data_IF_173361562269
#
_entry.id   IF_173361562269
#
_cell.length_a   1.000
_cell.length_b   1.000
_cell.length_c   1.000
_cell.angle_alpha   90.00
_cell.angle_beta   90.00
_cell.angle_gamma   90.00
#
_symmetry.space_group_name_H-M   'P 1'
#
loop_
_entity.id
_entity.type
_entity.pdbx_description
1 polymer ?
#
# COMPACT_ATOMS: atom_id res chain seq x y z
N UNK A 1 -2.38 -19.92 -5.98
CA UNK A 1 -3.18 -19.48 -4.37
C UNK A 1 -2.69 -18.42 -4.16
N UNK A 2 -4.19 -17.60 -4.28
CA UNK A 2 -4.11 -15.99 -3.99
C UNK A 2 -3.94 -15.42 -2.60
N UNK A 3 -2.76 -14.48 -2.46
CA UNK A 3 -2.25 -13.69 -1.34
C UNK A 3 -3.23 -13.10 -0.96
N UNK A 4 -3.10 -13.07 0.34
CA UNK A 4 -4.22 -12.64 1.61
C UNK A 4 -4.41 -10.99 1.43
N UNK A 5 -4.69 -10.28 1.59
CA UNK A 5 -4.52 -8.86 1.51
C UNK A 5 -3.54 -8.51 2.94
N UNK A 6 -3.51 -8.84 4.06
CA UNK A 6 -2.15 -8.52 4.70
C UNK A 6 -0.43 -9.15 4.40
N UNK A 7 -0.83 -10.14 3.54
CA UNK A 7 0.48 -10.47 2.83
C UNK A 7 0.94 -9.51 2.07
N UNK A 8 0.02 -9.05 1.33
CA UNK A 8 0.69 -8.22 0.25
C UNK A 8 0.87 -6.65 0.94
N UNK A 9 0.00 -6.14 1.56
CA UNK A 9 0.86 -5.07 2.73
C UNK A 9 1.97 -5.19 3.47
N UNK A 10 1.86 -6.30 3.99
CA UNK A 10 3.11 -6.64 4.50
C UNK A 10 4.63 -6.30 3.65
N UNK A 11 4.17 -7.64 2.53
CA UNK A 11 5.42 -7.23 1.57
C UNK A 11 5.41 -6.09 0.81
N UNK A 12 4.54 -5.32 0.60
CA UNK A 12 4.70 -3.97 0.56
C UNK A 12 5.51 -2.70 1.54
N UNK A 13 4.70 -3.00 2.85
CA UNK A 13 6.04 -2.33 4.04
C UNK A 13 7.27 -2.82 3.66
N UNK A 14 7.62 -4.29 3.49
CA UNK A 14 9.12 -4.63 3.43
C UNK A 14 9.93 -3.70 2.24
N UNK A 15 9.45 -3.97 1.12
CA UNK A 15 9.70 -3.33 -0.09
C UNK A 15 9.98 -1.51 0.14
N UNK A 16 9.52 -1.11 1.00
CA UNK A 16 9.33 0.63 1.17
C UNK A 16 10.72 0.25 2.12
N UNK A 17 10.05 -0.20 3.22
CA UNK A 17 11.79 -0.32 4.15
C UNK A 17 13.00 -0.76 4.01
N UNK A 18 12.84 -1.25 2.59
CA UNK A 18 13.91 -1.62 1.73
C UNK A 18 14.85 -0.39 1.19
N UNK A 19 13.83 0.52 0.21
CA UNK A 19 14.15 1.70 -0.46
C UNK A 19 14.39 2.92 0.84
N UNK A 20 14.06 2.61 2.03
CA UNK A 20 14.29 3.91 2.77
C UNK A 20 15.57 3.50 3.26
N UNK A 21 16.05 2.42 3.08
CA UNK A 21 17.54 1.76 4.23
C UNK A 21 18.28 2.40 3.16
N UNK A 22 18.06 2.20 1.79
CA UNK A 22 18.86 2.76 0.22
C UNK A 22 18.98 4.22 0.22
N UNK A 23 18.10 4.94 0.38
CA UNK A 23 18.18 6.44 0.60
C UNK A 23 17.71 6.89 1.78
N UNK A 24 18.52 7.05 2.73
CA UNK A 24 18.82 7.87 3.70
C UNK A 24 17.78 8.91 4.29
N UNK A 25 18.43 9.69 3.23
CA UNK A 25 17.66 11.32 3.25
C UNK A 25 16.36 11.64 2.60
N UNK A 26 15.76 10.48 2.00
CA UNK A 26 14.58 10.88 1.14
C UNK A 26 13.69 11.38 2.55
N UNK A 27 13.00 12.31 2.55
CA UNK A 27 11.80 13.01 3.35
C UNK A 27 10.73 13.18 2.61
N UNK A 28 10.14 12.62 1.26
CA UNK A 28 9.05 12.83 0.33
C UNK A 28 8.93 11.43 0.14
N UNK A 29 8.21 10.44 0.35
CA UNK A 29 8.21 9.26 -0.07
C UNK A 29 6.79 9.03 -0.85
N UNK A 30 5.99 10.02 -1.33
CA UNK A 30 4.99 9.80 -1.68
C UNK A 30 4.97 9.17 -3.34
N UNK A 31 6.23 9.12 -3.82
CA UNK A 31 6.32 8.69 -4.90
C UNK A 31 6.48 7.11 -4.75
N UNK A 32 7.91 6.91 -3.89
CA UNK A 32 7.71 5.61 -3.56
C UNK A 32 6.60 4.51 -3.19
N UNK A 33 5.89 5.14 -2.59
CA UNK A 33 4.31 4.81 -1.68
C UNK A 33 3.36 4.43 -2.83
N UNK A 34 3.19 5.49 -3.40
CA UNK A 34 2.32 5.15 -5.01
C UNK A 34 2.48 4.06 -5.74
N UNK A 35 4.17 4.00 -6.12
CA UNK A 35 4.50 3.05 -7.12
C UNK A 35 4.21 1.89 -6.76
N UNK A 36 4.53 1.70 -5.36
CA UNK A 36 4.84 0.21 -4.34
C UNK A 36 3.18 0.01 -4.59
N UNK A 37 2.47 0.57 -3.79
CA UNK A 37 1.00 0.28 -3.97
C UNK A 37 0.98 -0.22 -5.52
N UNK A 38 0.58 0.89 -6.46
CA UNK A 38 -0.06 -0.09 -7.77
C UNK A 38 0.74 -0.80 -8.42
N UNK A 39 2.09 -1.19 -8.06
CA UNK A 39 2.66 -2.38 -8.51
C UNK A 39 2.31 -3.44 -7.47
N UNK A 40 1.84 -3.66 -6.38
CA UNK A 40 0.98 -4.48 -5.27
C UNK A 40 -0.22 -4.81 -5.57
N UNK A 41 -1.08 -3.98 -6.34
CA UNK A 41 -2.19 -4.19 -6.86
C UNK A 41 -2.58 -5.74 -7.62
N UNK A 42 -3.05 -6.87 -7.17
CA UNK A 42 -3.52 -8.08 -8.31
C UNK A 42 -4.26 -7.37 -9.55
N UNK A 43 -3.52 -7.84 -10.73
CA UNK A 43 -3.90 -7.52 -11.98
C UNK A 43 -5.31 -8.97 -12.55
N UNK A 44 -5.39 -9.68 -11.82
CA UNK A 44 -6.16 -10.95 -11.96
C UNK A 44 -7.21 -10.69 -11.20
N UNK A 45 -8.84 -10.75 -12.24
CA UNK A 45 -10.12 -10.65 -11.65
C UNK A 45 -10.55 -11.67 -10.47
N UNK A 46 -9.96 -12.91 -10.37
CA UNK A 46 -10.24 -14.08 -9.95
C UNK A 46 -9.61 -13.42 -8.37
N UNK A 47 -8.35 -13.29 -8.64
CA UNK A 47 -7.50 -12.29 -7.10
C UNK A 47 -8.46 -11.08 -6.21
N UNK A 48 -8.98 -10.75 -7.40
CA UNK A 48 -9.71 -9.26 -6.95
C UNK A 48 -10.91 -9.72 -5.77
N UNK A 49 -11.34 -10.41 -6.71
CA UNK A 49 -13.06 -11.14 -6.13
C UNK A 49 -12.53 -11.93 -5.00
N UNK A 50 -11.33 -12.67 -4.83
CA UNK A 50 -10.87 -13.52 -4.02
C UNK A 50 -10.64 -12.88 -2.53
N UNK A 51 -10.04 -11.63 -2.77
CA UNK A 51 -9.54 -10.46 -1.89
C UNK A 51 -10.59 -9.69 -1.21
N UNK A 52 -11.55 -9.27 -2.07
CA UNK A 52 -13.09 -9.12 -1.40
C UNK A 52 -13.87 -9.97 -1.03
N UNK A 53 -13.81 -11.38 -1.37
CA UNK A 53 -14.53 -12.39 -0.34
C UNK A 53 -14.18 -12.57 0.83
N UNK A 54 -12.70 -12.41 0.99
CA UNK A 54 -12.27 -12.43 2.46
C UNK A 54 -12.28 -11.24 3.10
N UNK A 55 -11.99 -10.18 2.33
CA UNK A 55 -12.62 -8.77 3.13
C UNK A 55 -13.46 -7.68 2.32
N UNK A 56 -14.67 -7.97 3.32
CA UNK A 56 -15.82 -7.04 2.67
C UNK A 56 -15.85 -5.80 2.57
N UNK A 57 -14.98 -5.46 3.34
CA UNK A 57 -14.62 -3.26 3.41
C UNK A 57 -13.99 -3.03 1.90
N UNK A 58 -12.99 -4.26 1.08
CA UNK A 58 -12.90 -3.97 -0.54
C UNK A 58 -13.91 -4.13 -1.19
N UNK A 59 -14.79 -4.84 -1.10
CA UNK A 59 -16.65 -4.74 -1.64
C UNK A 59 -17.20 -3.88 -1.63
N UNK A 60 -17.56 -2.93 -0.42
CA UNK A 60 -18.27 -2.25 0.11
C UNK A 60 -17.71 -0.65 0.41
N UNK A 61 -16.81 -0.30 0.57
CA UNK A 61 -16.17 0.88 0.36
C UNK A 61 -16.36 1.12 -0.55
N UNK A 62 -16.48 3.17 -0.98
CA UNK A 62 -16.33 4.02 -2.08
C UNK A 62 -15.23 4.38 -2.32
N UNK A 63 -14.61 4.15 -3.43
CA UNK A 63 -12.77 4.36 -3.48
C UNK A 63 -12.70 6.04 -3.24
N UNK A 64 -11.51 6.65 -2.72
CA UNK A 64 -11.68 8.17 -2.82
C UNK A 64 -10.95 8.46 -4.19
N UNK A 65 -9.99 7.56 -5.00
CA UNK A 65 -9.52 8.05 -5.54
C UNK A 65 -10.19 7.87 -7.26
N UNK A 66 -11.51 6.86 -7.11
CA UNK A 66 -12.20 6.61 -8.35
C UNK A 66 -11.72 5.35 -8.61
N UNK A 67 -12.68 4.69 -9.93
CA UNK A 67 -12.22 3.60 -10.12
C UNK A 67 -10.67 3.05 -10.87
N UNK A 68 -10.31 2.18 -10.52
CA UNK A 68 -8.92 1.88 -11.10
C UNK A 68 -8.87 1.38 -12.80
N UNK A 69 -7.66 1.15 -13.38
CA UNK A 69 -7.48 0.85 -14.81
C UNK A 69 -8.25 1.85 -15.79
N UNK A 70 -9.09 1.12 -16.39
CA UNK A 70 -9.88 2.29 -17.58
C UNK A 70 -10.76 3.60 -17.12
N UNK A 71 -10.82 3.16 -15.73
CA UNK A 71 -11.89 4.51 -14.89
C UNK A 71 -13.46 3.93 -15.29
N UNK A 72 -13.67 2.71 -15.58
CA UNK A 72 -14.76 3.01 -15.39
C UNK A 72 -15.55 1.93 -14.18
N UNK A 73 -16.77 2.12 -13.91
CA UNK A 73 -17.25 1.77 -12.34
C UNK A 73 -17.50 0.35 -12.67
N UNK A 74 -16.79 -0.60 -13.10
CA UNK A 74 -17.38 -1.65 -12.72
C UNK A 74 -17.08 -2.26 -11.32
N UNK A 75 -17.60 -3.22 -10.66
CA UNK A 75 -17.38 -3.92 -9.23
C UNK A 75 -15.92 -4.12 -9.44
N UNK A 76 -15.00 -4.82 -10.35
CA UNK A 76 -13.67 -5.20 -10.31
C UNK A 76 -12.97 -3.66 -10.22
N UNK A 77 -13.05 -2.86 -11.05
CA UNK A 77 -12.31 -1.63 -10.82
C UNK A 77 -12.27 -1.01 -9.25
N UNK A 78 -13.64 -0.95 -9.08
CA UNK A 78 -13.84 -0.40 -8.06
C UNK A 78 -13.13 -1.13 -6.63
N UNK A 79 -13.21 -2.46 -6.49
CA UNK A 79 -12.43 -3.41 -5.42
C UNK A 79 -10.87 -3.21 -6.00
N UNK A 80 -10.44 -2.77 -6.89
CA UNK A 80 -8.75 -2.65 -7.25
C UNK A 80 -8.42 -1.00 -6.81
N UNK A 81 -9.55 -0.49 -7.07
CA UNK A 81 -8.70 0.88 -6.04
C UNK A 81 -9.27 1.04 -4.53
N UNK A 82 -10.18 0.32 -3.97
CA UNK A 82 -9.92 -0.55 -3.06
C UNK A 82 -8.87 -0.74 -2.20
N UNK A 83 -8.42 -1.82 -3.39
CA UNK A 83 -7.24 -2.67 -2.29
C UNK A 83 -6.00 -2.03 -2.86
N UNK A 84 -5.91 -1.01 -4.07
CA UNK A 84 -4.84 0.12 -3.97
C UNK A 84 -4.49 0.65 -2.56
N UNK A 85 -6.03 1.76 -2.40
CA UNK A 85 -5.89 2.80 -1.14
C UNK A 85 -5.68 1.97 0.03
N UNK A 86 -5.99 0.13 0.42
CA UNK A 86 -5.73 -0.15 1.35
C UNK A 86 -4.17 -0.08 1.37
N UNK A 87 -3.53 -0.49 0.20
CA UNK A 87 -1.89 -0.75 0.17
C UNK A 87 -1.43 0.59 0.71
N UNK A 88 -1.98 1.63 0.18
CA UNK A 88 -1.17 2.82 0.49
C UNK A 88 -1.47 3.74 1.78
N UNK A 89 -2.62 3.18 2.32
CA UNK A 89 -2.92 3.65 4.24
C UNK A 89 -1.93 2.60 4.56
N UNK A 90 -1.43 1.06 4.45
CA UNK A 90 -0.37 0.75 5.47
C UNK A 90 0.76 1.21 5.06
N UNK A 91 1.13 1.58 3.56
CA UNK A 91 2.24 2.28 3.29
C UNK A 91 3.02 3.76 4.15
N UNK A 92 1.78 4.55 4.34
CA UNK A 92 1.72 5.10 4.85
C UNK A 92 1.77 5.19 6.49
N UNK A 93 1.18 4.32 6.93
CA UNK A 93 1.50 3.83 8.34
C UNK A 93 2.86 3.64 8.84
N UNK A 94 3.68 2.57 7.31
CA UNK A 94 4.93 2.45 7.85
C UNK A 94 6.31 3.61 7.68
N UNK A 95 5.93 4.69 6.60
CA UNK A 95 6.52 5.70 6.92
C UNK A 95 6.87 6.58 7.80
N UNK A 96 5.62 6.57 8.67
CA UNK A 96 5.68 7.22 9.82
C UNK A 96 6.07 6.59 10.86
N UNK A 97 6.21 5.01 11.01
CA UNK A 97 7.32 4.36 12.06
C UNK A 97 8.72 4.58 11.41
N UNK A 98 9.17 4.44 9.97
CA UNK A 98 10.33 4.46 9.72
C UNK A 98 11.01 5.84 9.74
N UNK A 99 10.02 7.11 9.82
CA UNK A 99 10.34 8.75 10.64
C UNK A 99 10.62 8.95 12.15
N UNK A 100 9.65 8.21 12.78
CA UNK A 100 9.49 7.76 14.03
C UNK A 100 11.37 7.75 14.72
N UNK A 101 11.65 5.94 13.80
CA UNK A 101 12.81 5.70 13.97
C UNK A 101 14.14 6.43 13.79
N UNK A 102 14.02 6.66 12.63
CA UNK A 102 14.86 7.95 12.16
C UNK A 102 15.66 8.73 13.30
N UNK A 103 14.50 9.62 13.58
CA UNK A 103 14.38 10.99 14.76
C UNK A 103 15.16 9.67 16.02
N UNK A 104 14.59 8.81 16.53
CA UNK A 104 15.23 8.14 17.86
C UNK A 104 16.32 7.90 17.38
N UNK A 105 17.15 7.50 16.42
CA UNK A 105 18.82 7.23 16.01
C UNK A 105 19.47 8.51 16.47
N UNK A 106 18.76 9.98 15.87
CA UNK A 106 19.51 10.98 15.62
C UNK A 106 19.85 11.77 17.42
N UNK A 107 18.46 11.52 17.94
CA UNK A 107 19.01 11.76 19.67
C UNK A 107 19.99 10.81 20.03
N UNK A 108 19.74 10.09 20.18
CA UNK A 108 21.00 8.91 20.70
C UNK A 108 22.34 9.18 20.32
N UNK A 109 22.47 9.46 18.53
CA UNK A 109 24.20 9.97 18.43
C UNK A 109 24.49 11.43 18.96
N UNK A 110 23.31 12.71 19.14
CA UNK A 110 24.00 13.35 19.78
C UNK A 110 23.62 14.10 21.43
N UNK A 111 23.44 12.92 22.22
CA UNK A 111 23.16 13.38 23.42
C UNK A 111 24.22 12.43 24.36
#
# INVERSE_FOLDING_TARGET
>A
MSQSLYEIIKLAREELRGRAKDNKDETEPHDSIHEIADSSVPVYTGDLLQLAADNLELATAKPELGPAFDGSPTPVNIVAANVFEAIEAGLWEEWKEIESEREDAELEETG
#
